data_IF_860062882008
#
_entry.id   IF_860062882008
#
_cell.length_a   1.000
_cell.length_b   1.000
_cell.length_c   1.000
_cell.angle_alpha   90.00
_cell.angle_beta   90.00
_cell.angle_gamma   90.00
#
_symmetry.space_group_name_H-M   'P 1'
#
loop_
_entity.id
_entity.type
_entity.pdbx_description
1 polymer ?
#
# COMPACT_ATOMS: atom_id res chain seq x y z
N UNK A 1 24.86 -1.48 6.15
CA UNK A 1 24.44 -2.63 6.38
C UNK A 1 23.50 -3.63 6.91
N UNK A 2 23.17 -4.61 7.04
CA UNK A 2 21.66 -4.95 7.68
C UNK A 2 20.10 -4.02 7.17
N UNK A 3 20.35 -3.39 6.55
CA UNK A 3 19.72 -2.66 6.13
C UNK A 3 18.82 -3.68 4.64
N UNK A 4 19.84 -3.70 3.26
CA UNK A 4 19.60 -4.22 2.25
C UNK A 4 19.91 -5.99 2.55
N UNK A 5 21.05 -6.27 3.37
CA UNK A 5 21.49 -7.99 3.23
C UNK A 5 22.08 -7.80 4.61
N UNK A 6 21.89 -9.23 4.82
CA UNK A 6 22.78 -9.80 6.12
C UNK A 6 23.98 -10.72 5.94
N UNK A 7 24.66 -10.50 7.09
CA UNK A 7 25.74 -11.57 6.83
C UNK A 7 25.97 -12.51 7.78
N UNK A 8 26.04 -13.92 7.07
CA UNK A 8 26.33 -15.08 8.34
C UNK A 8 27.86 -15.50 8.07
N UNK A 9 28.56 -15.81 9.22
CA UNK A 9 29.82 -17.03 9.63
C UNK A 9 28.99 -18.08 9.29
N UNK A 10 29.95 -19.16 8.62
CA UNK A 10 30.28 -20.11 9.03
C UNK A 10 31.48 -20.81 8.94
N UNK A 11 31.60 -21.52 10.02
CA UNK A 11 33.28 -22.21 10.20
C UNK A 11 33.99 -22.58 9.07
N UNK A 12 32.96 -23.65 8.01
CA UNK A 12 33.78 -23.95 6.58
C UNK A 12 33.67 -23.43 5.57
N UNK A 13 32.83 -22.55 5.37
CA UNK A 13 32.88 -20.94 4.59
C UNK A 13 33.07 -19.59 4.36
N UNK A 14 33.44 -19.27 5.71
CA UNK A 14 33.71 -18.07 6.06
C UNK A 14 32.09 -17.28 6.50
N UNK A 15 32.78 -15.92 6.16
CA UNK A 15 31.17 -14.89 5.88
C UNK A 15 30.57 -15.47 4.76
N UNK A 16 29.25 -15.16 4.53
CA UNK A 16 28.11 -15.51 3.40
C UNK A 16 27.57 -14.22 3.73
N UNK A 17 27.56 -13.29 2.39
CA UNK A 17 26.39 -12.50 2.25
C UNK A 17 24.80 -12.85 1.57
N UNK A 18 23.68 -12.71 2.64
CA UNK A 18 22.19 -12.55 1.94
C UNK A 18 21.81 -11.47 1.16
N UNK A 19 21.12 -11.38 0.19
CA UNK A 19 20.34 -10.29 -0.12
C UNK A 19 19.04 -10.26 0.98
N UNK A 20 18.43 -9.43 1.21
CA UNK A 20 17.30 -8.71 2.62
C UNK A 20 16.12 -9.23 0.71
N UNK A 21 14.96 -10.12 2.01
CA UNK A 21 13.90 -10.34 1.10
C UNK A 21 13.55 -9.17 0.18
N UNK A 22 12.67 -9.63 -1.11
CA UNK A 22 12.29 -7.91 -1.40
C UNK A 22 13.25 -6.89 -2.62
N UNK A 23 14.90 -7.22 -2.22
CA UNK A 23 15.84 -6.29 -2.32
C UNK A 23 15.56 -6.12 -4.16
N UNK A 24 15.93 -6.80 -4.76
CA UNK A 24 15.58 -6.88 -6.50
C UNK A 24 14.89 -5.83 -6.78
N UNK A 25 13.74 -6.04 -6.02
CA UNK A 25 12.21 -5.66 -6.19
C UNK A 25 12.24 -4.09 -6.10
N UNK A 26 12.64 -3.83 -4.77
CA UNK A 26 13.19 -2.22 -4.22
C UNK A 26 13.63 -1.06 -5.19
N UNK A 27 15.23 -2.10 -5.56
CA UNK A 27 15.89 -1.44 -6.02
C UNK A 27 15.37 -0.79 -7.38
N UNK A 28 14.67 -2.07 -8.37
CA UNK A 28 14.24 -1.96 -9.62
C UNK A 28 12.97 -1.03 -9.10
N UNK A 29 11.96 -1.04 -8.65
CA UNK A 29 10.98 -0.33 -8.61
C UNK A 29 11.23 1.34 -8.18
N UNK A 30 13.01 1.39 -7.37
CA UNK A 30 12.90 2.75 -7.05
C UNK A 30 13.48 3.59 -8.09
N UNK A 31 14.75 2.81 -8.61
CA UNK A 31 15.36 3.05 -9.73
C UNK A 31 15.19 4.01 -10.76
N UNK A 32 13.81 3.67 -10.89
CA UNK A 32 12.67 4.51 -11.82
C UNK A 32 12.46 6.09 -11.58
N UNK A 33 12.25 6.39 -9.85
CA UNK A 33 11.81 7.50 -9.47
C UNK A 33 13.00 8.27 -8.83
N UNK A 34 14.17 7.58 -8.55
CA UNK A 34 15.22 8.06 -7.67
C UNK A 34 16.70 7.74 -8.12
N UNK A 35 17.66 8.71 -7.69
CA UNK A 35 18.67 8.50 -7.94
C UNK A 35 19.41 7.26 -6.62
N UNK A 36 19.39 5.78 -6.57
CA UNK A 36 19.66 5.28 -5.20
C UNK A 36 21.47 5.67 -5.62
N UNK A 37 21.44 5.48 -3.92
CA UNK A 37 23.01 5.39 -3.79
C UNK A 37 23.02 4.06 -2.36
N UNK A 38 24.27 3.27 -2.50
CA UNK A 38 24.17 2.61 -1.22
C UNK A 38 25.63 2.93 -0.55
N UNK A 39 25.25 3.33 0.44
CA UNK A 39 26.32 3.93 1.32
C UNK A 39 26.36 2.82 2.51
N UNK A 40 28.01 2.26 2.36
CA UNK A 40 28.17 1.46 3.51
C UNK A 40 28.89 2.07 4.62
N UNK A 41 29.03 1.56 5.81
CA UNK A 41 29.46 2.09 7.00
C UNK A 41 31.15 1.21 7.21
N UNK A 42 31.44 0.04 6.13
CA UNK A 42 32.89 -0.63 5.77
C UNK A 42 33.45 0.56 4.78
N UNK A 43 34.33 0.36 4.71
CA UNK A 43 35.56 0.52 3.98
C UNK A 43 35.19 0.32 2.71
N UNK A 44 35.33 1.21 1.49
CA UNK A 44 34.92 0.70 -0.06
C UNK A 44 35.91 -0.14 -0.48
N UNK A 45 36.84 -0.29 -0.17
CA UNK A 45 37.92 -1.40 -0.96
C UNK A 45 37.10 -2.80 0.02
N UNK A 46 36.63 -3.14 1.48
CA UNK A 46 36.55 -4.11 1.91
C UNK A 46 35.24 -4.77 1.26
N UNK A 47 34.01 -3.54 0.93
CA UNK A 47 32.58 -3.66 0.22
C UNK A 47 32.31 -3.62 -1.25
N UNK A 48 33.19 -3.46 -1.54
CA UNK A 48 33.35 -3.64 -3.06
C UNK A 48 32.96 -4.88 -4.00
N UNK A 49 33.63 -5.86 -3.54
CA UNK A 49 33.00 -7.42 -3.94
C UNK A 49 31.54 -7.88 -4.01
N UNK A 50 31.20 -6.80 -2.60
CA UNK A 50 29.71 -7.38 -2.04
C UNK A 50 29.01 -6.57 -3.08
N UNK A 51 29.12 -5.60 -3.02
CA UNK A 51 28.37 -4.16 -3.92
C UNK A 51 28.19 -4.74 -5.40
N UNK A 52 29.07 -5.29 -6.14
CA UNK A 52 29.34 -5.63 -7.59
C UNK A 52 28.41 -6.82 -7.72
N UNK A 53 28.58 -8.18 -6.63
CA UNK A 53 27.52 -8.83 -6.05
C UNK A 53 25.74 -8.81 -6.27
N UNK A 54 25.90 -7.66 -5.65
CA UNK A 54 24.36 -7.39 -5.02
C UNK A 54 23.90 -6.41 -6.30
N UNK A 55 24.42 -6.05 -7.26
CA UNK A 55 24.36 -4.87 -7.97
C UNK A 55 24.78 -5.30 -9.23
N UNK A 56 25.31 -6.36 -10.04
CA UNK A 56 25.85 -6.52 -11.30
C UNK A 56 25.55 -5.60 -12.43
N UNK A 57 24.09 -5.12 -12.64
CA UNK A 57 23.94 -4.14 -13.62
C UNK A 57 24.64 -3.01 -13.72
N UNK A 58 25.02 -2.66 -12.00
CA UNK A 58 25.31 -1.22 -11.86
C UNK A 58 24.28 -0.01 -11.87
N UNK A 59 23.32 -0.24 -11.37
CA UNK A 59 21.85 0.76 -11.41
C UNK A 59 22.62 1.47 -10.62
N UNK A 60 22.74 1.58 -9.23
CA UNK A 60 23.22 2.01 -7.94
C UNK A 60 24.53 2.84 -7.72
N UNK A 61 24.75 3.98 -7.34
CA UNK A 61 25.94 4.36 -6.98
C UNK A 61 26.11 3.91 -5.49
N UNK A 62 27.27 3.87 -5.27
CA UNK A 62 28.48 2.93 -4.45
C UNK A 62 29.29 3.70 -3.47
N UNK A 63 29.18 4.13 -2.60
CA UNK A 63 29.62 4.95 -0.85
C UNK A 63 30.46 3.82 -0.09
N UNK A 64 31.06 3.95 0.35
CA UNK A 64 31.85 3.30 1.85
C UNK A 64 32.16 4.64 2.64
N UNK A 65 32.71 4.21 3.87
CA UNK A 65 33.04 4.79 4.94
C UNK A 65 34.04 5.99 4.62
N UNK A 66 35.21 5.98 3.74
CA UNK A 66 35.39 7.20 2.73
C UNK A 66 34.91 8.38 2.40
N UNK A 67 33.53 8.00 2.14
CA UNK A 67 32.66 8.85 2.16
C UNK A 67 31.89 9.91 3.04
N UNK A 68 32.03 9.47 4.52
CA UNK A 68 30.92 10.03 5.26
C UNK A 68 32.43 10.52 6.52
N UNK A 69 32.11 11.14 7.30
CA UNK A 69 32.52 11.89 8.75
C UNK A 69 33.13 10.93 9.67
N UNK A 70 34.38 10.46 10.15
CA UNK A 70 34.52 10.09 11.12
C UNK A 70 34.65 10.61 12.77
N UNK A 71 33.87 10.68 12.97
CA UNK A 71 34.05 11.31 14.63
C UNK A 71 33.67 10.47 15.92
N UNK A 72 34.57 10.57 17.22
CA UNK A 72 35.26 9.59 17.66
C UNK A 72 34.73 8.30 17.88
N UNK A 73 35.61 7.89 16.83
CA UNK A 73 35.41 6.06 16.11
C UNK A 73 33.88 6.04 15.05
N UNK A 74 33.02 6.90 15.57
CA UNK A 74 31.84 6.49 14.69
C UNK A 74 31.64 7.08 13.38
N UNK A 75 31.43 6.36 12.45
CA UNK A 75 31.33 7.18 10.83
C UNK A 75 29.33 7.22 10.87
N UNK A 76 29.89 8.66 10.81
CA UNK A 76 28.10 9.23 10.34
C UNK A 76 28.26 10.04 9.42
N UNK A 77 26.91 9.48 8.62
CA UNK A 77 26.68 9.87 7.32
C UNK A 77 26.24 11.73 6.81
N UNK A 78 26.84 12.59 5.97
CA UNK A 78 26.87 13.25 5.99
C UNK A 78 25.72 13.86 4.90
N UNK A 79 24.51 14.53 4.92
CA UNK A 79 24.30 14.96 3.22
C UNK A 79 24.39 16.09 2.45
N UNK A 80 25.30 16.95 3.13
CA UNK A 80 26.04 18.16 2.88
C UNK A 80 27.13 17.77 1.76
N UNK A 81 27.81 16.75 1.82
CA UNK A 81 28.52 16.01 0.88
C UNK A 81 28.33 15.73 -0.59
N UNK A 82 27.16 14.80 -0.59
CA UNK A 82 26.79 14.15 -1.73
C UNK A 82 26.11 15.06 -2.86
N UNK A 83 26.58 16.69 -2.96
CA UNK A 83 26.49 17.90 -4.18
C UNK A 83 24.79 17.64 -4.39
N UNK A 84 23.83 17.59 -3.44
CA UNK A 84 22.18 17.29 -4.25
C UNK A 84 21.51 18.29 -2.81
N UNK A 85 20.33 18.92 -2.96
CA UNK A 85 20.08 19.18 -1.77
C UNK A 85 19.40 18.95 -1.25
N UNK A 86 19.77 19.01 0.33
CA UNK A 86 19.67 17.52 1.48
C UNK A 86 17.92 17.81 1.62
N UNK A 87 17.25 18.33 1.46
CA UNK A 87 15.84 18.46 1.54
C UNK A 87 15.03 17.50 0.14
N UNK A 88 15.93 17.21 -0.29
CA UNK A 88 15.81 16.23 -1.73
C UNK A 88 16.07 14.67 -1.41
N UNK A 89 17.15 14.59 -0.29
CA UNK A 89 17.97 13.31 -0.10
C UNK A 89 16.74 12.72 0.70
N UNK A 90 16.58 11.43 0.68
CA UNK A 90 15.99 10.53 1.57
C UNK A 90 16.74 9.32 2.18
N UNK A 91 17.03 9.04 3.71
CA UNK A 91 18.25 8.07 4.08
C UNK A 91 17.08 6.92 4.54
N UNK A 92 17.54 5.80 4.43
CA UNK A 92 16.84 4.35 4.74
C UNK A 92 18.28 3.36 5.40
N UNK A 93 18.07 3.58 6.97
CA UNK A 93 19.20 2.50 7.14
C UNK A 93 18.63 2.00 8.83
N UNK A 94 19.64 1.26 9.28
CA UNK A 94 18.94 0.26 10.37
C UNK A 94 19.69 0.85 11.55
N UNK A 95 21.18 1.69 11.75
CA UNK A 95 21.86 2.39 12.29
C UNK A 95 21.40 3.64 12.78
N UNK A 96 20.83 3.81 13.95
CA UNK A 96 20.41 5.21 14.72
C UNK A 96 21.65 6.31 14.76
N UNK A 97 22.77 5.39 14.94
CA UNK A 97 24.07 6.24 15.73
C UNK A 97 24.54 6.51 14.15
N UNK A 98 24.68 6.09 12.84
CA UNK A 98 25.23 6.68 11.64
C UNK A 98 24.60 7.36 11.12
N UNK A 99 23.43 7.86 11.29
CA UNK A 99 22.32 8.96 10.93
C UNK A 99 21.96 9.73 11.57
N UNK A 100 22.71 9.81 13.25
CA UNK A 100 22.73 11.20 13.91
C UNK A 100 22.26 12.63 13.18
N UNK A 101 23.58 12.66 12.29
CA UNK A 101 23.43 14.28 11.52
C UNK A 101 22.77 14.19 10.58
N UNK A 102 21.89 13.55 10.36
CA UNK A 102 20.54 13.75 9.29
C UNK A 102 19.60 12.82 9.70
N UNK A 103 19.13 12.66 10.86
CA UNK A 103 17.75 12.44 11.20
C UNK A 103 16.70 12.38 11.19
N UNK A 104 16.55 13.91 10.66
CA UNK A 104 15.47 14.42 10.07
C UNK A 104 15.06 13.86 8.77
N UNK A 105 15.86 13.69 7.66
CA UNK A 105 16.02 13.01 6.24
C UNK A 105 15.40 11.30 6.48
N UNK A 106 15.68 10.96 7.57
CA UNK A 106 16.10 9.37 7.73
C UNK A 106 14.79 8.33 8.06
N UNK A 107 14.34 7.10 7.13
CA UNK A 107 13.85 6.16 8.13
C UNK A 107 14.64 5.27 8.64
N UNK A 108 14.05 4.56 9.72
CA UNK A 108 14.71 3.71 10.66
C UNK A 108 14.35 2.35 10.33
N UNK A 109 14.78 1.66 9.56
CA UNK A 109 14.55 0.09 8.97
C UNK A 109 14.42 -0.92 10.32
N UNK A 110 13.80 -1.68 10.69
CA UNK A 110 14.48 -2.39 11.22
C UNK A 110 15.40 -3.46 10.90
N UNK A 111 16.64 -3.74 11.83
CA UNK A 111 18.00 -4.26 11.19
C UNK A 111 17.43 -6.03 11.13
N UNK A 112 18.59 -6.14 9.40
CA UNK A 112 18.41 -7.47 8.85
C UNK A 112 18.99 -8.75 9.59
N UNK A 113 19.36 -8.76 11.11
CA UNK A 113 20.03 -9.71 11.77
C UNK A 113 19.42 -10.77 11.52
N UNK A 114 18.70 -11.74 11.14
CA UNK A 114 18.36 -13.25 11.00
C UNK A 114 18.08 -13.05 9.72
N UNK A 115 19.09 -13.92 8.89
CA UNK A 115 18.77 -14.06 7.52
C UNK A 115 18.09 -15.11 7.28
N UNK A 116 17.61 -16.27 8.34
CA UNK A 116 16.87 -16.98 7.74
C UNK A 116 15.27 -17.00 7.81
N UNK A 117 14.98 -14.82 7.91
CA UNK A 117 13.53 -14.51 7.92
C UNK A 117 13.22 -14.38 6.26
N UNK A 118 12.55 -15.36 6.01
CA UNK A 118 12.38 -15.58 4.48
C UNK A 118 11.26 -14.86 3.98
N UNK A 119 10.36 -14.39 5.18
CA UNK A 119 9.14 -13.53 4.87
C UNK A 119 9.65 -11.95 5.26
N UNK A 120 10.34 -12.02 5.46
CA UNK A 120 10.86 -10.49 5.79
C UNK A 120 10.11 -9.51 4.41
N UNK A 121 9.49 -8.42 4.88
CA UNK A 121 9.02 -7.67 3.61
C UNK A 121 9.33 -6.14 3.91
N UNK A 122 10.28 -5.52 5.49
CA UNK A 122 10.58 -4.75 5.20
C UNK A 122 10.74 -3.57 3.67
N UNK A 123 11.62 -4.48 3.09
CA UNK A 123 11.84 -3.03 1.81
C UNK A 123 10.39 -3.25 0.97
N UNK A 124 9.72 -4.42 0.94
CA UNK A 124 8.68 -4.55 -0.18
C UNK A 124 7.50 -3.30 0.36
N UNK A 125 7.88 -3.59 1.51
CA UNK A 125 6.35 -2.20 1.88
C UNK A 125 6.92 -1.01 2.04
N UNK A 126 7.85 -0.60 2.01
CA UNK A 126 8.24 0.72 1.71
C UNK A 126 8.07 1.04 0.51
N UNK A 127 7.97 0.43 -0.48
CA UNK A 127 8.31 0.72 -2.26
C UNK A 127 6.74 1.43 -2.21
N UNK A 128 5.71 1.26 -2.02
CA UNK A 128 4.78 1.96 -2.23
C UNK A 128 4.77 3.43 -1.37
N UNK A 129 5.07 3.35 0.14
CA UNK A 129 4.98 4.95 0.40
C UNK A 129 6.20 5.91 -0.08
N UNK A 130 7.57 5.12 -0.72
CA UNK A 130 8.42 5.78 -1.64
C UNK A 130 7.78 6.52 -2.85
N UNK A 131 7.43 5.92 -3.68
CA UNK A 131 6.47 6.13 -5.12
C UNK A 131 5.48 6.78 -4.36
N UNK A 132 4.78 7.44 -3.18
CA UNK A 132 3.48 8.05 -2.97
C UNK A 132 4.15 9.63 -2.71
N UNK A 133 5.62 9.43 -2.12
CA UNK A 133 6.59 10.77 -2.07
C UNK A 133 6.65 11.43 -3.61
N UNK A 134 7.07 10.58 -4.51
CA UNK A 134 7.25 11.47 -5.61
C UNK A 134 5.81 11.51 -6.53
N UNK A 135 4.66 10.97 -6.21
CA UNK A 135 3.33 11.15 -7.06
C UNK A 135 2.97 12.48 -5.96
N UNK A 136 3.25 13.03 -5.21
CA UNK A 136 2.45 13.90 -4.71
C UNK A 136 3.35 15.26 -4.80
N UNK A 137 4.82 14.94 -5.35
CA UNK A 137 5.40 15.83 -5.59
C UNK A 137 6.40 16.04 -4.11
N UNK A 138 6.66 15.60 -3.58
CA UNK A 138 6.69 16.21 -2.01
C UNK A 138 8.48 16.73 -3.10
N UNK A 139 8.58 17.71 -2.04
CA UNK A 139 10.09 18.29 -2.67
C UNK A 139 11.04 18.60 -1.42
N UNK A 140 10.44 18.61 0.01
CA UNK A 140 11.32 18.74 0.67
C UNK A 140 10.56 17.26 1.72
N UNK A 141 11.64 16.43 1.90
CA UNK A 141 11.86 15.00 2.60
C UNK A 141 11.26 15.31 4.26
N UNK A 142 12.25 16.49 4.67
CA UNK A 142 12.37 16.44 5.87
C UNK A 142 10.79 17.13 6.32
N UNK A 143 10.00 17.99 5.74
CA UNK A 143 8.57 18.37 6.24
C UNK A 143 8.00 17.11 6.07
N UNK A 144 7.93 16.35 4.91
CA UNK A 144 7.19 15.13 4.79
C UNK A 144 7.32 14.16 6.04
N UNK A 145 8.50 13.65 6.41
CA UNK A 145 9.12 12.85 7.21
C UNK A 145 8.21 13.55 8.76
N UNK A 146 8.37 14.65 8.92
CA UNK A 146 7.62 15.23 10.19
C UNK A 146 6.10 15.53 10.12
N UNK A 147 5.61 15.49 8.57
CA UNK A 147 4.35 15.36 8.80
C UNK A 147 3.42 13.80 8.89
N UNK A 148 4.52 12.73 8.91
CA UNK A 148 4.24 11.37 9.41
C UNK A 148 4.24 11.23 11.00
N UNK A 149 5.24 11.82 11.23
CA UNK A 149 5.24 12.10 13.14
C UNK A 149 6.39 11.14 13.50
N UNK A 150 6.81 10.38 12.60
CA UNK A 150 7.90 9.10 12.77
C UNK A 150 8.63 8.80 12.11
N UNK A 151 10.03 8.66 12.71
CA UNK A 151 11.04 8.03 11.85
C UNK A 151 11.21 6.47 11.22
N UNK A 152 10.28 6.06 12.18
CA UNK A 152 10.30 4.24 11.98
C UNK A 152 9.59 3.93 10.70
N UNK A 153 9.94 3.33 9.56
CA UNK A 153 9.79 2.90 8.63
C UNK A 153 8.51 1.98 9.01
N UNK A 154 8.71 1.08 9.84
CA UNK A 154 7.16 0.10 9.65
C UNK A 154 5.99 0.97 9.99
N UNK A 155 6.13 2.22 11.49
CA UNK A 155 4.86 3.27 11.51
C UNK A 155 4.77 3.99 10.75
N UNK A 156 5.96 4.73 9.75
CA UNK A 156 5.01 5.64 8.31
C UNK A 156 4.42 4.33 7.92
N UNK A 157 5.17 3.59 7.43
CA UNK A 157 3.96 2.04 6.23
C UNK A 157 2.75 2.47 6.97
N UNK A 158 2.90 2.17 8.20
CA UNK A 158 1.30 1.70 8.67
C UNK A 158 0.36 2.75 8.52
N UNK A 159 0.69 3.76 9.16
CA UNK A 159 0.13 5.43 8.62
C UNK A 159 -0.36 5.59 7.39
N UNK A 160 0.30 6.01 6.53
CA UNK A 160 0.42 5.89 5.23
C UNK A 160 -0.75 4.89 4.64
N UNK A 161 -0.71 3.23 5.31
CA UNK A 161 -1.74 2.64 4.49
C UNK A 161 -2.61 2.98 5.16
N UNK A 162 -2.90 3.28 6.47
CA UNK A 162 -4.23 3.63 7.22
C UNK A 162 -4.50 4.90 6.45
N UNK A 163 -4.01 6.11 6.46
CA UNK A 163 -4.32 7.12 5.39
C UNK A 163 -4.85 6.72 4.12
N UNK A 164 -4.67 6.03 3.38
CA UNK A 164 -4.93 5.66 1.97
C UNK A 164 -6.05 4.88 2.33
N UNK A 165 -6.42 4.10 3.14
CA UNK A 165 -7.95 3.32 3.65
C UNK A 165 -9.01 4.03 4.31
N UNK A 166 -8.28 5.47 4.77
CA UNK A 166 -9.96 6.61 5.00
C UNK A 166 -10.21 6.60 3.47
N UNK A 167 -9.21 7.30 2.73
CA UNK A 167 -9.54 8.13 1.27
C UNK A 167 -10.34 7.27 0.53
N UNK A 168 -10.10 5.61 0.78
CA UNK A 168 -10.85 4.84 -0.14
C UNK A 168 -12.30 4.73 0.27
N UNK A 169 -11.87 4.44 2.06
CA UNK A 169 -13.83 4.42 2.22
C UNK A 169 -14.43 5.29 1.92
N UNK A 170 -13.98 6.70 1.97
CA UNK A 170 -14.57 7.99 1.97
C UNK A 170 -15.05 8.26 1.31
N UNK A 171 -14.25 7.42 -0.62
CA UNK A 171 -14.41 7.69 -1.82
C UNK A 171 -15.61 6.40 -2.03
N UNK A 172 -15.58 5.21 -1.47
CA UNK A 172 -16.96 3.98 -1.26
C UNK A 172 -18.06 4.77 -0.74
N UNK A 173 -17.79 5.50 0.25
CA UNK A 173 -19.16 5.89 1.20
C UNK A 173 -19.76 7.27 0.52
N UNK A 174 -18.71 8.28 -0.48
CA UNK A 174 -19.55 8.60 -1.67
C UNK A 174 -19.73 8.33 -2.75
N UNK A 175 -19.30 7.63 -3.42
CA UNK A 175 -19.91 6.64 -4.48
C UNK A 175 -21.38 5.63 -3.89
N UNK A 176 -21.55 5.21 -2.53
CA UNK A 176 -22.59 4.74 -2.33
C UNK A 176 -23.46 5.43 -1.99
N UNK A 177 -23.36 6.30 -1.32
CA UNK A 177 -24.39 7.57 -1.28
C UNK A 177 -25.29 7.81 -2.54
N UNK A 178 -24.44 7.88 -3.91
CA UNK A 178 -24.99 7.99 -5.38
C UNK A 178 -25.61 7.43 -5.63
N UNK A 179 -25.65 6.14 -5.28
CA UNK A 179 -26.37 4.64 -5.89
C UNK A 179 -27.98 4.64 -4.60
N UNK A 180 -27.27 4.96 -3.58
CA UNK A 180 -28.37 4.75 -2.79
C UNK A 180 -29.55 6.33 -2.46
N UNK A 181 -28.96 7.19 -2.93
CA UNK A 181 -30.05 8.17 -3.08
C UNK A 181 -30.77 7.96 -4.03
N UNK A 182 -30.90 7.14 -4.83
CA UNK A 182 -31.96 7.39 -6.16
C UNK A 182 -32.80 5.89 -5.79
N UNK A 183 -32.19 5.22 -5.09
CA UNK A 183 -33.40 3.64 -4.67
C UNK A 183 -34.57 4.37 -3.59
N UNK A 184 -34.30 5.31 -3.04
CA UNK A 184 -34.68 5.71 -1.68
C UNK A 184 -35.67 7.03 -1.84
N UNK A 185 -36.29 7.22 -3.07
CA UNK A 185 -37.03 8.40 -3.76
C UNK A 185 -38.05 8.02 -4.19
N UNK A 186 -38.98 7.31 -3.39
CA UNK A 186 -40.41 7.13 -3.55
C UNK A 186 -40.53 7.14 -2.01
N UNK A 187 -41.05 7.96 -1.18
CA UNK A 187 -42.26 8.75 -0.96
C UNK A 187 -42.12 9.47 0.47
N UNK A 188 -42.47 10.91 -0.11
CA UNK A 188 -42.71 11.67 1.35
C UNK A 188 -41.62 12.67 1.55
N UNK A 189 -41.70 14.04 1.05
CA UNK A 189 -41.90 15.47 1.44
C UNK A 189 -41.82 16.46 0.36
N UNK A 190 -42.76 17.48 0.68
CA UNK A 190 -43.58 18.43 -0.62
C UNK A 190 -42.63 18.93 0.81
N UNK A 191 -41.52 20.09 -0.25
CA UNK A 191 -41.63 21.23 0.28
C UNK A 191 -41.34 22.18 -0.42
N UNK A 192 -41.83 23.12 -1.51
CA UNK A 192 -41.47 24.36 -2.39
C UNK A 192 -40.12 24.87 -1.97
N UNK A 193 -39.41 25.51 -2.77
CA UNK A 193 -38.75 26.86 -3.41
C UNK A 193 -37.56 26.69 -3.83
N UNK A 194 -37.79 27.27 -4.89
CA UNK A 194 -36.46 28.48 -5.57
C UNK A 194 -34.85 28.24 -5.38
N UNK A 195 -34.26 27.68 -6.96
CA UNK A 195 -33.55 28.56 -7.28
C UNK A 195 -31.95 28.08 -7.36
N UNK A 196 -31.84 27.45 -9.00
CA UNK A 196 -30.23 27.41 -9.70
C UNK A 196 -29.33 26.40 -9.25
N UNK A 197 -29.20 25.22 -9.78
CA UNK A 197 -27.78 24.08 -9.54
C UNK A 197 -27.54 23.86 -10.91
N UNK A 198 -26.39 23.78 -11.19
CA UNK A 198 -25.44 23.57 -11.93
C UNK A 198 -25.76 22.46 -12.88
N UNK A 199 -25.79 21.38 -13.64
CA UNK A 199 -26.03 20.37 -14.81
C UNK A 199 -24.68 19.68 -13.94
N UNK A 200 -24.25 18.59 -13.40
CA UNK A 200 -23.35 17.50 -13.49
C UNK A 200 -23.89 16.39 -13.90
N UNK A 201 -24.16 16.04 -14.75
CA UNK A 201 -24.09 14.57 -15.88
C UNK A 201 -22.63 13.70 -15.60
N UNK A 202 -22.15 13.40 -14.67
CA UNK A 202 -21.06 12.27 -15.00
C UNK A 202 -20.95 11.18 -15.70
N UNK A 203 -21.11 11.10 -17.01
CA UNK A 203 -21.21 10.28 -17.53
C UNK A 203 -20.34 8.72 -16.96
N UNK A 204 -21.33 7.66 -17.48
CA UNK A 204 -20.56 6.35 -17.19
C UNK A 204 -19.32 6.09 -18.16
N UNK A 205 -18.47 5.07 -17.88
CA UNK A 205 -17.28 4.59 -18.54
C UNK A 205 -17.99 3.57 -20.17
N UNK A 206 -19.70 3.35 -20.10
CA UNK A 206 -19.77 2.85 -21.48
C UNK A 206 -20.26 3.97 -22.36
N UNK A 207 -20.19 5.32 -22.09
CA UNK A 207 -20.79 6.58 -22.81
C UNK A 207 -19.22 7.09 -23.96
N UNK A 208 -18.30 6.80 -23.22
CA UNK A 208 -17.31 7.29 -23.17
C UNK A 208 -16.18 7.03 -24.96
N UNK A 209 -16.74 5.55 -25.43
CA UNK A 209 -16.32 5.34 -26.54
C UNK A 209 -17.34 5.31 -27.68
N UNK A 210 -17.11 6.62 -28.33
CA UNK A 210 -17.87 6.89 -29.95
C UNK A 210 -17.21 6.24 -31.06
N UNK A 211 -17.74 5.10 -31.18
CA UNK A 211 -17.77 4.27 -32.64
C UNK A 211 -18.70 5.17 -33.44
N UNK A 212 -17.96 5.40 -35.02
CA UNK A 212 -18.60 6.32 -36.07
C UNK A 212 -19.72 5.06 -36.59
N UNK A 213 -20.87 6.34 -36.99
CA UNK A 213 -21.97 5.53 -37.84
C UNK A 213 -22.22 4.90 -39.08
N UNK A 214 -20.87 4.77 -39.69
CA UNK A 214 -20.33 4.25 -40.61
C UNK A 214 -20.67 2.47 -40.72
N UNK A 215 -20.26 1.80 -39.61
CA UNK A 215 -19.80 0.73 -39.87
C UNK A 215 -21.05 -0.63 -39.61
N UNK A 216 -22.07 -0.50 -38.99
CA UNK A 216 -23.15 -1.05 -38.70
C UNK A 216 -24.31 -1.34 -39.57
N UNK A 217 -23.85 -0.40 -40.90
CA UNK A 217 -24.70 -0.63 -42.02
C UNK A 217 -24.66 -1.26 -43.13
N UNK A 218 -23.46 -2.42 -43.30
CA UNK A 218 -23.00 -3.42 -43.14
C UNK A 218 -23.23 -4.88 -43.51
N UNK A 219 -23.93 -5.09 -41.67
CA UNK A 219 -24.04 -6.37 -41.62
C UNK A 219 -25.75 -6.64 -41.49
N UNK A 220 -26.76 -5.34 -41.82
CA UNK A 220 -27.92 -5.41 -42.17
C UNK A 220 -28.55 -5.44 -43.00
N UNK A 221 -27.72 -5.77 -44.10
CA UNK A 221 -28.64 -5.60 -45.41
C UNK A 221 -28.01 -7.04 -46.47
N UNK A 222 -27.68 -7.99 -45.51
CA UNK A 222 -27.32 -9.57 -46.42
C UNK A 222 -28.21 -10.90 -46.00
N UNK A 223 -29.28 -10.40 -45.32
CA UNK A 223 -29.96 -11.56 -44.58
C UNK A 223 -31.74 -11.54 -44.72
N UNK A 224 -32.03 -11.24 -45.99
CA UNK A 224 -33.29 -11.17 -46.58
C UNK A 224 -33.29 -11.33 -47.49
N UNK A 225 -33.10 -12.57 -48.28
CA UNK A 225 -34.10 -13.43 -49.03
C UNK A 225 -34.00 -15.20 -48.56
N UNK A 226 -35.23 -15.24 -48.78
CA UNK A 226 -35.68 -17.03 -48.43
C UNK A 226 -36.86 -16.46 -47.27
N UNK A 227 -38.14 -16.54 -48.34
CA UNK A 227 -39.73 -16.58 -47.59
C UNK A 227 -40.26 -18.22 -47.77
N UNK A 228 -40.19 -18.26 -46.79
CA UNK A 228 -41.05 -19.58 -46.60
C UNK A 228 -42.36 -19.38 -45.71
N UNK A 229 -43.35 -19.93 -45.70
CA UNK A 229 -44.27 -19.43 -45.05
C UNK A 229 -44.91 -20.17 -44.00
N UNK A 230 -45.25 -19.57 -42.90
CA UNK A 230 -46.18 -20.26 -41.83
C UNK A 230 -46.87 -19.80 -41.14
N UNK A 231 -48.09 -20.27 -41.00
CA UNK A 231 -49.27 -19.90 -40.10
C UNK A 231 -49.97 -18.84 -39.20
N UNK A 232 -50.90 -18.44 -39.46
CA UNK A 232 -51.23 -17.35 -37.99
C UNK A 232 -52.39 -18.86 -37.33
N UNK A 233 -51.72 -18.88 -36.02
CA UNK A 233 -52.41 -19.08 -34.70
C UNK A 233 -51.19 -18.40 -33.87
N UNK A 234 -51.55 -17.85 -32.65
CA UNK A 234 -52.69 -18.26 -31.92
C UNK A 234 -52.76 -16.73 -30.21
N UNK A 235 -53.68 -16.09 -30.84
CA UNK A 235 -54.06 -15.59 -30.06
C UNK A 235 -54.90 -16.64 -28.21
N UNK A 236 -54.54 -16.47 -27.12
CA UNK A 236 -54.79 -16.70 -26.28
C UNK A 236 -53.67 -17.60 -25.08
N UNK A 237 -52.79 -17.08 -24.44
CA UNK A 237 -53.22 -17.67 -23.27
C UNK A 237 -52.65 -16.99 -21.56
N UNK A 238 -53.32 -16.01 -21.00
CA UNK A 238 -53.23 -15.98 -19.65
C UNK A 238 -52.44 -14.80 -18.93
N UNK A 239 -52.64 -14.11 -18.07
CA UNK A 239 -51.87 -13.27 -16.98
C UNK A 239 -51.10 -14.23 -15.88
N UNK A 240 -50.24 -14.08 -15.35
CA UNK A 240 -49.55 -14.62 -14.46
C UNK A 240 -50.23 -14.45 -13.42
N UNK A 241 -50.33 -15.43 -12.39
CA UNK A 241 -50.88 -15.34 -10.68
C UNK A 241 -49.52 -15.19 -10.05
N UNK A 242 -49.62 -14.36 -8.89
CA UNK A 242 -48.72 -13.50 -8.09
C UNK A 242 -48.56 -14.44 -6.83
N UNK A 243 -47.79 -15.39 -7.13
CA UNK A 243 -47.19 -16.30 -6.03
C UNK A 243 -45.79 -16.99 -6.49
N UNK A 244 -44.24 -16.24 -6.94
CA UNK A 244 -43.43 -17.01 -6.85
C UNK A 244 -42.05 -15.92 -6.55
N UNK A 245 -41.96 -16.14 -4.82
CA UNK A 245 -40.51 -15.52 -4.61
C UNK A 245 -39.55 -16.28 -4.97
N UNK A 246 -39.07 -16.06 -6.23
CA UNK A 246 -37.48 -16.85 -7.02
C UNK A 246 -36.49 -17.24 -5.70
N UNK A 247 -36.58 -18.41 -5.95
CA UNK A 247 -35.53 -18.96 -4.36
C UNK A 247 -34.06 -18.99 -5.10
N UNK A 248 -33.38 -17.84 -4.47
CA UNK A 248 -32.09 -17.63 -4.92
C UNK A 248 -31.29 -18.91 -5.53
N UNK A 249 -30.70 -18.36 -6.15
CA UNK A 249 -29.96 -19.78 -6.91
C UNK A 249 -28.91 -20.20 -6.41
N UNK A 250 -28.69 -22.00 -6.31
CA UNK A 250 -27.82 -22.55 -4.79
C UNK A 250 -26.51 -21.85 -5.30
N UNK A 251 -26.00 -21.23 -6.19
CA UNK A 251 -24.38 -20.88 -6.31
C UNK A 251 -24.42 -19.20 -5.79
N UNK A 252 -26.00 -18.62 -5.58
CA UNK A 252 -25.51 -17.44 -4.64
C UNK A 252 -25.61 -17.81 -3.15
N UNK A 253 -26.67 -18.48 -2.96
CA UNK A 253 -26.28 -18.70 -1.64
C UNK A 253 -25.18 -19.55 -1.06
N UNK A 254 -24.58 -20.35 -2.29
CA UNK A 254 -23.14 -20.99 -1.44
C UNK A 254 -21.99 -19.73 -1.07
N UNK A 255 -22.17 -18.54 -2.02
CA UNK A 255 -21.51 -17.57 -1.97
C UNK A 255 -21.51 -16.56 -0.60
N UNK A 256 -22.99 -16.37 -0.52
CA UNK A 256 -24.01 -16.11 0.76
C UNK A 256 -23.06 -16.26 1.63
N UNK A 257 -23.20 -17.91 2.44
CA UNK A 257 -22.99 -18.75 3.12
C UNK A 257 -20.76 -18.63 2.84
N UNK A 258 -20.27 -18.29 2.20
CA UNK A 258 -18.70 -18.11 2.00
C UNK A 258 -18.41 -16.96 2.96
N UNK A 259 -19.08 -15.69 2.42
CA UNK A 259 -18.86 -14.53 3.03
C UNK A 259 -19.53 -14.41 4.18
N UNK A 260 -20.58 -15.02 4.98
CA UNK A 260 -20.61 -15.51 6.70
C UNK A 260 -19.52 -16.02 7.36
N UNK A 261 -19.05 -16.55 6.56
CA UNK A 261 -18.04 -17.52 7.18
C UNK A 261 -17.12 -16.60 7.47
N UNK A 262 -16.59 -16.05 6.27
CA UNK A 262 -15.18 -14.18 5.99
C UNK A 262 -15.43 -13.82 7.22
N UNK A 263 -16.68 -13.59 7.69
CA UNK A 263 -17.07 -12.21 8.40
C UNK A 263 -17.30 -12.82 9.61
N UNK A 264 -17.22 -13.89 9.99
CA UNK A 264 -17.30 -14.50 11.59
C UNK A 264 -16.11 -14.46 11.85
N UNK A 265 -15.23 -15.10 10.97
CA UNK A 265 -13.41 -15.16 11.52
C UNK A 265 -12.68 -14.04 11.84
N UNK A 266 -13.43 -12.94 10.46
CA UNK A 266 -12.49 -11.93 10.86
C UNK A 266 -13.59 -11.04 12.03
N UNK A 267 -14.48 -11.28 12.22
CA UNK A 267 -15.19 -10.64 13.81
C UNK A 267 -14.40 -11.39 15.15
N UNK A 268 -14.14 -12.66 14.75
CA UNK A 268 -13.16 -13.80 15.90
C UNK A 268 -12.12 -13.00 15.70
N UNK A 269 -11.44 -12.64 14.78
CA UNK A 269 -10.29 -12.12 14.61
C UNK A 269 -9.85 -10.88 15.32
N UNK A 270 -10.90 -10.35 15.16
CA UNK A 270 -11.19 -8.46 15.39
C UNK A 270 -11.50 -9.01 17.15
N UNK A 271 -12.19 -9.77 17.66
CA UNK A 271 -12.52 -10.05 19.12
C UNK A 271 -10.95 -10.55 20.22
N UNK A 272 -10.35 -11.11 19.21
CA UNK A 272 -9.16 -11.70 20.00
C UNK A 272 -7.91 -10.94 20.35
N UNK A 273 -7.88 -9.64 19.05
CA UNK A 273 -6.86 -9.10 19.26
C UNK A 273 -7.36 -8.16 20.40
N UNK A 274 -8.56 -7.21 20.58
CA UNK A 274 -9.47 -6.42 21.43
C UNK A 274 -8.67 -7.16 22.67
N UNK A 275 -9.28 -8.45 22.85
CA UNK A 275 -8.84 -9.32 24.30
C UNK A 275 -7.08 -8.81 24.74
N UNK A 276 -6.48 -9.36 23.48
CA UNK A 276 -4.92 -9.27 23.61
C UNK A 276 -4.52 -7.78 24.33
N UNK A 277 -5.10 -6.97 23.18
CA UNK A 277 -4.88 -5.43 23.53
C UNK A 277 -5.45 -5.21 25.57
N UNK A 278 -6.49 -5.71 25.65
CA UNK A 278 -6.59 -4.97 27.02
C UNK A 278 -5.51 -5.75 28.02
N UNK A 279 -5.52 -7.30 28.00
CA UNK A 279 -4.29 -7.90 28.37
C UNK A 279 -3.19 -7.21 28.73
N UNK A 280 -2.78 -6.60 27.51
CA UNK A 280 -1.46 -5.71 27.54
C UNK A 280 -1.61 -4.62 28.31
N UNK A 281 -2.85 -3.32 27.99
CA UNK A 281 -2.89 -2.63 28.96
C UNK A 281 -3.35 -3.09 30.63
N UNK A 282 -3.64 -3.82 31.02
CA UNK A 282 -3.60 -4.38 32.38
C UNK A 282 -2.44 -4.71 32.71
N UNK A 283 -1.76 -5.57 31.94
CA UNK A 283 -0.16 -5.60 32.54
C UNK A 283 0.31 -4.46 32.85
N UNK A 284 0.77 -3.21 31.62
CA UNK A 284 1.05 -2.30 31.82
C UNK A 284 0.86 -1.31 32.63
N UNK A 285 -0.64 -1.65 33.41
CA UNK A 285 -1.34 -0.39 34.62
C UNK A 285 -0.35 -1.53 36.19
N UNK A 286 -0.39 -2.70 35.87
CA UNK A 286 0.19 -3.46 37.16
C UNK A 286 1.73 -3.64 37.11
N UNK A 287 2.32 -3.39 36.00
CA UNK A 287 3.34 -3.04 35.86
C UNK A 287 4.11 -1.85 36.73
N UNK A 288 2.98 -0.40 36.52
CA UNK A 288 3.20 0.83 36.52
C UNK A 288 2.54 1.50 38.41
N UNK A 289 1.77 -0.14 38.77
CA UNK A 289 1.55 0.27 39.99
C UNK A 289 2.49 -0.28 40.72
N UNK A 290 3.02 -1.32 40.44
CA UNK A 290 4.41 -2.19 40.84
C UNK A 290 5.83 -1.76 40.97
N UNK A 291 6.13 -0.65 40.27
CA UNK A 291 6.80 0.88 40.19
C UNK A 291 6.67 1.75 41.08
N UNK A 292 5.57 2.01 41.50
CA UNK A 292 5.09 3.16 41.80
C UNK A 292 4.96 2.52 43.52
N UNK A 293 5.02 1.78 43.77
CA UNK A 293 4.97 0.33 45.16
C UNK A 293 6.64 0.56 45.84
N UNK A 294 7.39 0.60 44.94
CA UNK A 294 8.57 -0.01 45.08
C UNK A 294 9.47 1.47 44.89
N UNK A 295 8.44 2.55 44.76
CA UNK A 295 9.32 4.09 44.82
C UNK A 295 8.90 4.67 46.34
N UNK A 296 7.94 3.78 46.75
CA UNK A 296 7.40 4.22 48.45
C UNK A 296 8.27 3.67 49.72
N UNK A 297 9.01 2.57 49.37
CA UNK A 297 9.81 1.79 50.39
C UNK A 297 11.12 2.48 50.56
#
# INVERSE_FOLDING_TARGET
EKTLMGSVYDAKHGWRHVKRPGYDKFIKALSQYYEVVIFSENDAGMVTEIMESIDPEGVTHKLGSSAAEIRDGKVLKRLEYMNRDPRRILVIDDNPESVELCMANTLLVRPFDDVNILHDRTLENLIPLLQAFVHDGSVDFQRTLADLGTHEADEAVAEYRMRLSEVKQAEKRRRNRGLGGLLRGQTSAVSEDDGFGPRSAVLSPSDIVGSSAAEVAMNTAQLREGAVPLEKNYFHKDKPKPSDVKKKGALMAYLEKQEAQKAEEENIKRNKMNELYQQRMAAKAAAAQQAQAQEQD
#
